data_IF_824595232686
#
_entry.id   IF_824595232686
#
_cell.length_a   1.000
_cell.length_b   1.000
_cell.length_c   1.000
_cell.angle_alpha   90.00
_cell.angle_beta   90.00
_cell.angle_gamma   90.00
#
_symmetry.space_group_name_H-M   'P 1'
#
loop_
_entity.id
_entity.type
_entity.pdbx_description
1 polymer ?
#
# COMPACT_ATOMS: atom_id res chain seq x y z
N UNK A 1 10.94 -17.40 29.15
CA UNK A 1 12.03 -17.54 28.48
C UNK A 1 12.32 -16.53 27.43
N UNK A 2 10.95 -16.49 26.52
CA UNK A 2 11.14 -15.23 25.48
C UNK A 2 11.59 -13.85 25.92
N UNK A 3 10.24 -13.66 27.05
CA UNK A 3 10.40 -12.04 27.85
C UNK A 3 11.96 -11.83 28.35
N UNK A 4 12.55 -12.80 29.00
CA UNK A 4 13.75 -12.70 28.95
C UNK A 4 14.98 -12.28 28.10
N UNK A 5 14.55 -13.18 26.82
CA UNK A 5 15.89 -13.10 25.91
C UNK A 5 15.32 -12.03 25.31
N UNK A 6 14.18 -11.46 24.75
CA UNK A 6 13.70 -10.34 24.15
C UNK A 6 14.20 -8.82 24.98
N UNK A 7 14.05 -9.13 26.34
CA UNK A 7 14.19 -7.93 27.18
C UNK A 7 15.90 -7.71 27.04
N UNK A 8 16.95 -9.11 27.38
CA UNK A 8 18.31 -9.50 27.18
C UNK A 8 18.95 -8.88 26.03
N UNK A 9 18.08 -8.86 24.88
CA UNK A 9 18.38 -8.72 23.78
C UNK A 9 18.24 -7.14 23.59
N UNK A 10 17.17 -6.38 23.73
CA UNK A 10 16.89 -5.08 23.89
C UNK A 10 18.21 -4.47 24.98
N UNK A 11 18.53 -4.84 25.87
CA UNK A 11 19.44 -4.54 26.79
C UNK A 11 20.96 -4.56 26.19
N UNK A 12 20.94 -5.45 25.23
CA UNK A 12 21.94 -5.87 24.22
C UNK A 12 22.59 -5.20 23.06
N UNK A 13 21.14 -4.43 22.59
CA UNK A 13 21.55 -3.52 21.50
C UNK A 13 21.23 -1.84 21.81
N UNK A 14 22.82 -1.98 21.41
CA UNK A 14 23.19 -0.46 21.26
C UNK A 14 23.18 0.57 20.57
N UNK A 15 21.74 1.07 20.50
CA UNK A 15 21.52 1.49 19.43
C UNK A 15 22.43 2.63 18.35
N UNK A 16 23.22 3.47 19.48
CA UNK A 16 24.21 4.26 19.56
C UNK A 16 25.63 3.39 18.36
N UNK A 17 25.33 2.21 18.60
CA UNK A 17 26.44 1.38 17.89
C UNK A 17 26.26 0.96 16.70
N UNK A 18 24.75 0.23 16.36
CA UNK A 18 23.80 0.04 15.31
C UNK A 18 24.03 0.88 14.21
N UNK A 19 23.07 2.56 14.75
CA UNK A 19 22.37 3.29 14.06
C UNK A 19 23.60 4.67 14.28
N UNK A 20 24.83 4.74 13.87
CA UNK A 20 25.53 5.74 13.83
C UNK A 20 25.59 7.06 13.31
N UNK A 21 24.92 7.04 12.48
CA UNK A 21 24.24 7.93 11.40
C UNK A 21 22.84 8.39 11.81
N UNK A 22 23.04 9.81 11.63
CA UNK A 22 21.38 10.41 11.90
C UNK A 22 20.14 9.45 10.81
N UNK A 23 19.04 9.50 11.03
CA UNK A 23 18.24 8.92 9.87
C UNK A 23 17.67 10.36 9.71
N UNK A 24 17.56 10.20 8.45
CA UNK A 24 16.81 11.69 7.94
C UNK A 24 15.61 11.72 7.76
N UNK A 25 14.84 12.08 8.02
CA UNK A 25 13.36 12.25 7.64
C UNK A 25 12.92 12.44 6.03
N UNK A 26 11.82 11.90 5.90
CA UNK A 26 11.21 11.69 4.24
C UNK A 26 10.21 13.26 4.26
N UNK A 27 10.34 13.79 4.02
CA UNK A 27 8.96 14.84 4.28
C UNK A 27 8.86 15.27 3.29
N UNK A 28 7.40 16.05 3.69
CA UNK A 28 6.28 16.31 2.28
C UNK A 28 7.35 16.70 1.51
N UNK A 29 6.74 17.08 -0.37
CA UNK A 29 7.38 17.42 -1.60
C UNK A 29 8.88 17.34 -1.59
N UNK A 30 9.63 15.97 -1.39
CA UNK A 30 10.52 15.58 -1.32
C UNK A 30 10.79 14.02 -1.79
N UNK A 31 11.90 14.36 -3.23
CA UNK A 31 12.16 12.79 -3.39
C UNK A 31 13.13 12.76 -2.91
N UNK A 32 13.44 11.33 -2.01
CA UNK A 32 14.38 10.88 -0.95
C UNK A 32 14.39 9.63 -0.63
N UNK A 33 15.72 9.14 -0.82
CA UNK A 33 15.89 7.42 -0.20
C UNK A 33 16.53 6.94 0.76
N UNK A 34 16.08 5.72 1.20
CA UNK A 34 16.76 5.85 3.00
C UNK A 34 17.25 4.12 2.62
N UNK A 35 18.40 3.77 3.18
CA UNK A 35 18.46 2.50 3.01
C UNK A 35 18.88 2.04 4.20
N UNK A 36 18.72 1.40 5.24
CA UNK A 36 18.54 0.65 6.25
C UNK A 36 18.78 -0.81 6.34
N UNK A 37 19.76 -1.42 6.83
CA UNK A 37 20.09 -2.88 7.34
C UNK A 37 19.14 -3.33 7.77
N UNK A 38 18.01 -4.41 7.88
CA UNK A 38 17.47 -5.39 8.72
C UNK A 38 17.95 -5.08 10.17
N UNK A 39 19.05 -5.44 10.56
CA UNK A 39 19.07 -5.41 11.80
C UNK A 39 19.24 -3.85 12.67
N UNK A 40 19.39 -2.79 11.65
CA UNK A 40 19.24 -1.67 12.19
C UNK A 40 17.84 -1.39 12.55
N UNK A 41 16.64 -1.78 11.31
CA UNK A 41 15.11 -1.75 11.40
C UNK A 41 14.91 -2.54 12.88
N UNK A 42 15.66 -3.60 12.99
CA UNK A 42 15.26 -4.20 14.34
C UNK A 42 15.40 -4.20 15.68
N UNK A 43 16.61 -3.16 15.31
CA UNK A 43 16.92 -2.19 16.81
C UNK A 43 15.74 -1.03 16.82
N UNK A 44 15.76 -0.55 16.03
CA UNK A 44 14.34 0.99 16.15
C UNK A 44 13.09 0.07 16.48
N UNK A 45 12.59 -1.26 15.68
CA UNK A 45 11.26 -1.38 16.25
C UNK A 45 11.48 -2.19 17.64
N UNK A 46 12.27 -2.37 18.04
CA UNK A 46 12.65 -2.71 19.50
C UNK A 46 12.13 -1.45 20.44
N UNK A 47 12.83 -0.13 20.17
CA UNK A 47 12.56 0.92 20.81
C UNK A 47 11.17 1.25 20.54
N UNK A 48 10.67 1.06 19.21
CA UNK A 48 9.17 1.38 19.13
C UNK A 48 8.85 0.72 19.95
N UNK A 49 8.82 -0.76 20.32
CA UNK A 49 8.07 -1.75 21.38
C UNK A 49 7.93 -1.04 22.70
N UNK A 50 9.21 -0.93 22.97
CA UNK A 50 9.51 -0.39 24.70
C UNK A 50 9.15 1.00 24.72
N UNK A 51 7.96 2.08 23.32
CA UNK A 51 7.76 3.24 23.99
C UNK A 51 9.34 4.23 23.77
N UNK A 52 10.69 3.88 23.69
CA UNK A 52 11.21 4.89 23.65
C UNK A 52 11.49 5.86 22.82
N UNK A 53 11.30 6.36 21.79
CA UNK A 53 10.96 7.25 21.10
C UNK A 53 10.84 8.68 21.34
N UNK A 54 11.62 9.63 21.91
CA UNK A 54 10.93 10.75 22.74
C UNK A 54 9.83 12.11 21.79
N UNK A 55 9.52 12.67 22.20
CA UNK A 55 8.35 13.62 21.31
C UNK A 55 7.14 12.70 20.50
N UNK A 56 7.26 11.45 20.85
CA UNK A 56 6.56 10.68 19.63
C UNK A 56 4.92 10.41 20.45
N UNK A 57 5.19 10.64 21.41
CA UNK A 57 3.78 10.35 22.54
C UNK A 57 2.58 11.52 22.63
N UNK A 58 2.92 12.54 22.83
CA UNK A 58 2.40 13.60 22.72
C UNK A 58 1.97 14.60 21.54
N UNK A 59 0.95 15.06 21.27
CA UNK A 59 0.10 15.73 20.31
C UNK A 59 0.84 17.06 20.09
N UNK A 60 2.14 17.35 20.28
CA UNK A 60 2.85 18.53 20.25
C UNK A 60 3.04 18.87 18.61
N UNK A 61 3.04 19.91 18.61
CA UNK A 61 3.61 20.69 17.07
C UNK A 61 4.69 19.83 15.83
N UNK A 62 5.43 19.32 16.66
CA UNK A 62 6.69 18.97 15.89
C UNK A 62 6.93 17.54 15.02
N UNK A 63 6.03 16.76 15.45
CA UNK A 63 5.66 15.53 14.67
C UNK A 63 4.22 15.18 14.37
N UNK A 64 3.03 15.95 14.98
CA UNK A 64 2.21 16.04 14.34
C UNK A 64 1.43 15.60 12.77
N UNK A 65 2.67 15.79 12.05
CA UNK A 65 2.14 14.92 10.89
C UNK A 65 2.78 14.07 10.40
N UNK A 66 3.44 13.31 11.30
CA UNK A 66 3.89 11.63 11.44
C UNK A 66 3.08 10.71 12.28
N UNK A 67 2.99 9.29 11.43
CA UNK A 67 2.35 8.37 12.28
C UNK A 67 2.90 8.19 13.73
N UNK A 68 1.78 7.59 14.39
CA UNK A 68 2.39 7.53 15.83
C UNK A 68 3.81 5.41 15.29
N UNK A 69 4.58 6.03 15.99
CA UNK A 69 5.52 5.07 16.06
C UNK A 69 5.77 4.21 17.50
N UNK A 70 5.45 4.53 18.65
CA UNK A 70 5.40 3.74 19.83
C UNK A 70 4.39 2.95 19.66
N UNK A 71 4.72 2.00 20.23
CA UNK A 71 3.30 0.83 20.44
C UNK A 71 2.36 0.38 21.94
N UNK A 72 2.43 1.87 22.62
CA UNK A 72 1.70 2.10 23.60
C UNK A 72 0.13 1.62 23.62
N UNK A 73 -0.79 2.20 22.25
CA UNK A 73 -1.57 1.85 21.67
C UNK A 73 -2.05 -0.09 21.47
N UNK A 74 -0.75 -0.75 21.20
CA UNK A 74 -1.26 -2.15 21.16
C UNK A 74 -1.37 -2.75 22.29
N UNK A 75 -0.92 -2.22 23.53
CA UNK A 75 -1.24 -2.89 24.82
C UNK A 75 -2.28 -2.42 25.92
N UNK A 76 -3.00 -1.61 25.19
CA UNK A 76 -4.58 -0.92 25.87
C UNK A 76 -5.80 -2.03 25.32
N UNK A 77 -6.38 -2.51 26.21
CA UNK A 77 -7.41 -3.37 26.06
C UNK A 77 -6.67 -4.56 25.80
N UNK A 78 -8.04 -5.57 25.47
CA UNK A 78 -8.34 -6.55 25.22
C UNK A 78 -8.29 -7.34 24.47
N UNK A 79 -8.82 -7.06 23.47
CA UNK A 79 -9.49 -7.53 22.05
C UNK A 79 -8.67 -8.27 21.68
N UNK A 80 -9.21 -9.66 21.05
CA UNK A 80 -8.69 -10.62 20.33
C UNK A 80 -7.81 -10.35 18.81
N UNK A 81 -8.01 -9.36 18.37
CA UNK A 81 -7.30 -8.52 17.11
C UNK A 81 -5.87 -8.29 18.10
N UNK A 82 -5.72 -7.44 18.72
CA UNK A 82 -4.56 -7.06 19.43
C UNK A 82 -3.35 -8.36 19.96
N UNK A 83 -4.42 -9.13 20.19
CA UNK A 83 -3.44 -10.47 20.85
C UNK A 83 -2.54 -10.97 19.54
N UNK A 84 -3.96 -11.19 18.62
CA UNK A 84 -3.16 -11.54 17.25
C UNK A 84 -1.65 -11.44 16.33
N UNK A 85 -2.07 -9.46 16.80
CA UNK A 85 -1.13 -8.55 16.06
C UNK A 85 0.04 -8.71 17.23
N UNK A 86 -0.11 -8.69 18.32
CA UNK A 86 1.06 -9.45 19.64
C UNK A 86 1.82 -10.45 19.43
N UNK A 87 0.73 -11.63 18.73
CA UNK A 87 1.76 -13.19 18.29
C UNK A 87 2.57 -12.27 17.33
N UNK A 88 2.10 -12.28 15.90
CA UNK A 88 2.70 -11.97 14.89
C UNK A 88 3.74 -11.01 15.22
N UNK A 89 3.91 -9.72 15.86
CA UNK A 89 5.18 -9.05 16.23
C UNK A 89 6.01 -9.80 17.13
N UNK A 90 5.75 -10.83 18.17
CA UNK A 90 6.83 -11.45 18.71
C UNK A 90 7.35 -12.13 18.30
N UNK A 91 6.68 -12.89 17.01
CA UNK A 91 7.27 -14.07 16.34
C UNK A 91 8.42 -13.32 15.57
N UNK A 92 7.93 -12.31 14.82
CA UNK A 92 8.99 -11.29 14.00
C UNK A 92 10.85 -10.87 14.95
N UNK A 93 10.32 -10.48 16.86
CA UNK A 93 11.45 -10.66 17.04
C UNK A 93 12.47 -11.69 17.65
N UNK A 94 10.90 -12.89 17.97
CA UNK A 94 12.15 -14.31 17.80
C UNK A 94 12.86 -14.70 16.88
N UNK A 95 12.56 -14.02 15.66
CA UNK A 95 13.05 -14.41 14.55
C UNK A 95 14.36 -13.64 14.68
N UNK A 96 14.59 -12.36 14.28
CA UNK A 96 15.73 -11.39 14.36
C UNK A 96 16.90 -11.59 16.03
N UNK A 97 16.53 -11.86 16.67
CA UNK A 97 16.91 -12.19 18.17
C UNK A 97 17.71 -13.55 18.43
N UNK A 98 17.07 -14.30 17.14
CA UNK A 98 18.05 -15.78 17.23
C UNK A 98 18.73 -15.62 16.15
N UNK A 99 18.49 -15.15 14.96
CA UNK A 99 19.27 -15.05 14.08
C UNK A 99 19.50 -13.34 13.23
N UNK A 100 20.45 -12.65 13.42
CA UNK A 100 20.66 -11.87 13.11
C UNK A 100 20.65 -11.56 11.55
N UNK A 101 19.16 -10.78 11.08
CA UNK A 101 19.17 -10.58 9.56
C UNK A 101 20.27 -9.64 9.04
N UNK A 102 20.42 -9.89 8.11
CA UNK A 102 21.90 -9.71 6.99
C UNK A 102 21.64 -8.48 5.67
N UNK A 103 20.47 -8.44 5.67
CA UNK A 103 19.61 -8.06 4.35
C UNK A 103 19.33 -6.20 4.50
N UNK A 104 19.19 -5.56 3.44
CA UNK A 104 18.80 -4.36 3.56
C UNK A 104 17.29 -4.05 3.48
N UNK A 105 17.26 -2.85 3.42
CA UNK A 105 15.96 -2.34 2.96
C UNK A 105 16.16 -0.94 1.91
N UNK A 106 15.26 -0.81 1.45
CA UNK A 106 15.36 1.19 1.15
C UNK A 106 13.97 0.96 1.13
N UNK A 107 13.43 2.76 1.78
CA UNK A 107 12.41 3.59 1.87
C UNK A 107 12.42 4.83 0.64
N UNK A 108 12.07 4.67 -0.11
CA UNK A 108 11.32 5.86 -1.24
C UNK A 108 10.45 6.52 -1.02
N UNK A 109 10.17 7.86 -0.76
CA UNK A 109 9.51 8.71 -0.98
C UNK A 109 9.54 9.49 -2.11
N UNK A 110 8.76 9.22 -3.03
CA UNK A 110 8.58 10.11 -4.51
C UNK A 110 7.37 11.01 -4.49
N UNK A 111 7.77 11.58 -4.93
CA UNK A 111 6.69 13.02 -5.26
C UNK A 111 7.11 13.33 -6.76
N UNK A 112 6.04 13.47 -7.59
CA UNK A 112 5.79 13.85 -8.84
C UNK A 112 5.27 15.57 -8.82
N UNK A 113 6.16 16.16 -9.41
CA UNK A 113 5.90 17.64 -9.88
C UNK A 113 4.69 18.21 -11.20
N UNK A 114 5.16 16.51 -12.16
CA UNK A 114 4.41 16.77 -13.49
C UNK A 114 3.59 15.86 -13.25
N UNK A 115 2.51 15.69 -13.56
CA UNK A 115 1.26 14.86 -13.45
C UNK A 115 0.81 14.67 -15.40
N UNK A 116 0.21 13.35 -15.66
CA UNK A 116 -0.26 13.42 -16.42
C UNK A 116 -1.87 14.47 -17.26
N UNK A 117 -1.86 14.95 -18.43
CA UNK A 117 -2.92 15.84 -18.65
C UNK A 117 -3.85 14.55 -19.25
N UNK A 118 -4.77 13.82 -18.38
CA UNK A 118 -5.70 12.12 -18.37
C UNK A 118 -6.08 12.23 -19.98
N UNK A 119 -6.89 13.36 -19.89
CA UNK A 119 -7.85 13.60 -21.36
C UNK A 119 -7.39 13.77 -22.71
N UNK A 120 -5.87 13.85 -22.57
CA UNK A 120 -4.99 13.56 -24.14
C UNK A 120 -4.32 13.02 -23.76
N UNK A 121 -4.16 11.66 -23.15
CA UNK A 121 -3.66 10.70 -23.21
C UNK A 121 -3.96 9.99 -24.27
N UNK A 122 -2.99 9.50 -25.36
CA UNK A 122 -3.11 8.50 -26.22
C UNK A 122 -2.31 7.00 -26.49
N UNK A 123 -2.02 7.16 -24.54
CA UNK A 123 -1.51 5.12 -24.59
C UNK A 123 -2.62 4.44 -24.16
N UNK A 124 -2.64 3.32 -24.67
CA UNK A 124 -3.30 2.30 -24.78
C UNK A 124 -3.66 1.52 -23.82
N UNK A 125 -4.37 0.57 -23.03
CA UNK A 125 -4.61 0.04 -21.95
C UNK A 125 -3.46 -1.07 -22.48
N UNK A 126 -2.69 -1.33 -21.28
CA UNK A 126 -1.30 -2.65 -20.89
C UNK A 126 -2.57 -4.08 -20.42
N UNK A 127 -1.57 -5.20 -20.67
CA UNK A 127 -2.13 -6.00 -20.38
C UNK A 127 -2.66 -6.34 -18.66
N UNK A 128 -4.10 -7.13 -18.80
CA UNK A 128 -4.91 -7.40 -17.30
C UNK A 128 -4.50 -8.75 -17.15
N UNK A 129 -4.48 -9.24 -15.75
CA UNK A 129 -4.32 -10.40 -15.62
C UNK A 129 -5.38 -10.15 -14.02
N UNK A 130 -6.58 -10.94 -14.10
CA UNK A 130 -7.31 -11.31 -13.03
C UNK A 130 -7.99 -12.48 -12.43
N UNK A 131 -8.05 -12.31 -11.15
CA UNK A 131 -8.45 -13.60 -10.48
C UNK A 131 -9.00 -13.39 -9.00
N UNK A 132 -9.96 -14.12 -8.97
CA UNK A 132 -10.90 -14.01 -7.36
C UNK A 132 -10.25 -14.77 -6.36
N UNK A 133 -9.23 -15.23 -6.94
CA UNK A 133 -8.57 -16.42 -5.59
C UNK A 133 -7.15 -15.55 -5.46
N UNK A 134 -6.34 -15.70 -4.40
CA UNK A 134 -5.13 -15.46 -3.80
C UNK A 134 -5.41 -14.07 -3.60
N UNK A 135 -4.22 -13.71 -2.91
CA UNK A 135 -3.60 -12.45 -2.20
C UNK A 135 -2.41 -11.47 -2.91
N UNK A 136 -2.46 -10.11 -2.97
CA UNK A 136 -1.30 -9.39 -3.27
C UNK A 136 0.32 -10.16 -3.06
N UNK A 137 0.27 -10.11 -1.47
CA UNK A 137 1.85 -10.97 -1.33
C UNK A 137 2.20 -12.40 -1.41
N UNK A 138 1.40 -13.16 -1.68
CA UNK A 138 1.55 -14.28 -2.25
C UNK A 138 1.87 -14.46 -3.77
N UNK A 139 0.79 -14.34 -4.68
CA UNK A 139 0.67 -14.30 -5.92
C UNK A 139 1.32 -13.48 -6.53
N UNK A 140 1.58 -12.41 -6.11
CA UNK A 140 2.43 -11.25 -6.73
C UNK A 140 3.49 -10.93 -6.31
N UNK A 141 4.41 -12.34 -6.06
CA UNK A 141 5.79 -12.30 -6.24
C UNK A 141 6.48 -11.88 -7.33
N UNK A 142 7.70 -11.23 -7.40
CA UNK A 142 8.44 -10.14 -8.09
C UNK A 142 7.64 -8.91 -8.91
N UNK A 143 6.04 -8.91 -8.45
CA UNK A 143 5.72 -7.31 -9.22
C UNK A 143 5.69 -6.59 -8.39
N UNK A 144 4.71 -5.41 -8.18
CA UNK A 144 5.37 -3.59 -7.46
C UNK A 144 3.67 -4.26 -6.82
N UNK A 145 3.97 -4.47 -5.47
CA UNK A 145 2.71 -4.97 -4.70
C UNK A 145 2.23 -4.06 -4.16
N UNK A 146 0.51 -3.35 -4.34
CA UNK A 146 0.24 -2.43 -3.62
C UNK A 146 -0.17 -2.42 -2.12
N UNK A 147 0.33 -1.43 -1.46
CA UNK A 147 -0.57 -1.23 0.25
C UNK A 147 -1.56 -0.18 0.04
N UNK A 148 -2.57 -0.64 0.20
CA UNK A 148 -3.90 0.12 0.31
C UNK A 148 -3.90 1.21 1.41
N UNK A 149 -2.92 2.24 1.49
CA UNK A 149 -2.56 2.75 2.60
C UNK A 149 -3.44 3.85 3.15
N UNK A 150 -3.41 4.11 4.46
CA UNK A 150 -3.33 5.32 4.89
C UNK A 150 -2.95 6.38 4.18
N UNK A 151 -2.68 7.82 4.74
CA UNK A 151 -1.50 9.03 4.23
C UNK A 151 -1.04 8.89 5.00
N UNK A 152 -1.15 8.55 6.56
CA UNK A 152 -0.22 7.97 7.87
C UNK A 152 0.28 6.70 7.53
N UNK A 153 1.47 6.38 6.46
CA UNK A 153 1.41 5.16 6.25
C UNK A 153 1.04 3.61 7.02
N UNK A 154 1.26 2.85 6.99
CA UNK A 154 0.68 1.69 8.88
C UNK A 154 -0.09 2.11 9.13
N UNK A 155 -1.28 3.19 8.70
CA UNK A 155 -2.56 3.54 9.33
C UNK A 155 -2.96 2.83 10.53
N UNK A 156 -3.65 2.30 11.07
CA UNK A 156 -3.95 1.80 12.61
C UNK A 156 -3.08 0.70 12.94
N UNK A 157 -1.81 0.24 12.16
CA UNK A 157 -1.19 -0.53 12.88
C UNK A 157 -0.45 -0.81 14.24
N UNK A 158 0.07 0.37 14.68
CA UNK A 158 0.03 0.41 15.47
C UNK A 158 -1.12 0.56 17.17
N UNK A 159 -2.45 0.30 16.48
CA UNK A 159 -3.66 0.95 17.27
C UNK A 159 -4.51 -0.39 16.90
N UNK A 160 -5.72 -0.20 16.49
CA UNK A 160 -6.56 -1.35 15.96
C UNK A 160 -7.16 -1.56 14.69
N UNK A 161 -6.33 -1.11 14.25
CA UNK A 161 -6.33 -0.96 12.47
C UNK A 161 -6.14 -2.96 12.31
N UNK A 162 -6.76 -3.22 11.44
CA UNK A 162 -6.86 -5.10 10.95
C UNK A 162 -7.05 -4.81 9.61
N UNK A 163 -6.88 -4.31 8.90
CA UNK A 163 -7.34 -4.55 7.02
C UNK A 163 -5.88 -5.11 6.47
N UNK A 164 -5.93 -4.75 5.36
CA UNK A 164 -5.08 -4.73 4.04
C UNK A 164 -3.69 -4.58 4.58
N UNK A 165 -4.03 -2.53 5.13
CA UNK A 165 -2.30 -2.35 5.24
C UNK A 165 -2.01 -2.85 6.56
N UNK A 166 -2.50 -2.90 7.25
CA UNK A 166 -2.11 -3.22 9.11
C UNK A 166 -1.83 -4.67 8.89
N UNK A 167 -2.89 -5.71 8.13
CA UNK A 167 -1.71 -6.92 7.89
C UNK A 167 -0.66 -6.95 7.18
N UNK A 168 -0.14 -6.43 6.11
CA UNK A 168 0.56 -5.99 5.81
C UNK A 168 1.83 -6.06 6.22
N UNK A 169 1.95 -4.69 7.08
CA UNK A 169 2.76 -4.56 8.22
C UNK A 169 2.80 -5.00 9.24
N UNK A 170 2.09 -5.63 9.95
CA UNK A 170 1.91 -7.22 10.60
C UNK A 170 2.91 -8.50 10.13
N UNK A 171 2.77 -8.97 9.16
CA UNK A 171 3.34 -9.84 8.37
C UNK A 171 4.92 -9.97 7.93
N UNK A 172 5.46 -8.52 7.72
CA UNK A 172 6.37 -7.99 7.14
C UNK A 172 7.20 -6.78 8.45
N UNK A 173 6.95 -6.85 9.49
CA UNK A 173 7.22 -5.82 10.48
C UNK A 173 8.41 -4.88 9.99
N UNK A 174 8.75 -4.99 9.42
CA UNK A 174 10.06 -4.27 9.05
C UNK A 174 9.90 -2.89 8.15
N UNK A 175 8.26 -2.82 7.78
CA UNK A 175 7.36 -1.58 6.84
C UNK A 175 6.90 -0.62 8.00
N UNK A 176 7.02 -1.24 9.79
CA UNK A 176 6.43 -0.48 10.53
C UNK A 176 7.31 0.61 10.45
N UNK A 177 8.54 0.16 10.76
CA UNK A 177 9.93 1.61 10.80
C UNK A 177 9.46 2.56 10.24
N UNK A 178 8.78 2.52 8.60
CA UNK A 178 8.84 4.14 7.73
C UNK A 178 7.94 5.01 8.75
N UNK A 179 7.33 4.49 9.88
CA UNK A 179 6.06 5.11 10.79
C UNK A 179 7.18 6.67 11.08
N UNK A 180 8.59 6.34 11.29
CA UNK A 180 9.25 6.62 11.91
C UNK A 180 10.01 7.82 11.73
N UNK A 181 10.33 7.77 10.26
CA UNK A 181 10.69 8.71 9.48
C UNK A 181 10.34 9.36 8.36
N UNK A 182 8.57 8.82 8.42
CA UNK A 182 8.07 9.30 6.62
C UNK A 182 6.84 10.59 7.28
N UNK A 183 6.65 11.48 7.11
CA UNK A 183 5.70 12.32 7.12
C UNK A 183 4.40 11.61 6.28
N UNK A 184 2.84 12.28 6.52
CA UNK A 184 2.20 12.02 5.93
C UNK A 184 2.02 12.08 4.18
N UNK A 185 1.63 11.53 3.67
CA UNK A 185 1.83 11.86 2.13
C UNK A 185 0.93 12.69 1.61
N UNK A 186 0.92 13.56 0.70
CA UNK A 186 0.11 14.21 -0.04
C UNK A 186 -0.34 13.88 -1.17
N UNK A 187 -1.44 14.35 -2.08
CA UNK A 187 -1.91 13.95 -3.13
C UNK A 187 -1.02 13.43 -4.45
N UNK A 188 0.24 14.29 -4.07
CA UNK A 188 1.50 14.02 -5.45
C UNK A 188 2.33 13.00 -5.28
N UNK A 189 2.53 11.88 -3.81
CA UNK A 189 3.56 11.57 -3.04
C UNK A 189 2.94 10.04 -2.98
N UNK A 190 3.78 9.06 -3.10
CA UNK A 190 3.94 7.73 -2.33
C UNK A 190 5.33 7.04 -1.97
N UNK A 191 5.27 6.44 -1.08
CA UNK A 191 5.98 5.65 -0.36
C UNK A 191 6.28 4.10 -0.61
N UNK A 192 7.84 4.32 -1.71
CA UNK A 192 7.64 2.79 -2.07
C UNK A 192 9.03 2.13 -0.80
N UNK A 193 9.11 0.57 -0.58
CA UNK A 193 9.61 0.08 0.38
C UNK A 193 10.39 -1.26 -0.54
N UNK A 194 11.13 -1.09 -0.83
CA UNK A 194 11.85 -2.78 -1.06
C UNK A 194 12.94 -3.12 -0.50
N UNK A 195 12.61 -4.75 -0.15
CA UNK A 195 13.21 -5.66 0.65
C UNK A 195 12.90 -6.02 1.74
N UNK A 196 11.75 -5.55 2.29
CA UNK A 196 11.15 -6.65 3.27
C UNK A 196 11.05 -7.83 3.48
N UNK A 197 11.29 -8.52 4.55
CA UNK A 197 11.10 -9.83 4.78
C UNK A 197 9.48 -10.10 4.91
N UNK A 198 9.40 -11.18 4.93
CA UNK A 198 7.86 -11.73 5.56
C UNK A 198 8.50 -13.15 6.44
N UNK A 199 7.51 -12.75 7.74
CA UNK A 199 7.83 -13.23 8.78
C UNK A 199 6.87 -14.52 8.94
N UNK A 200 6.12 -14.00 9.08
CA UNK A 200 4.70 -14.83 9.65
C UNK A 200 3.41 -14.89 8.14
N UNK A 201 2.81 -16.40 8.77
CA UNK A 201 1.44 -16.44 7.97
C UNK A 201 0.44 -15.59 8.78
N UNK A 202 -0.45 -15.72 8.04
CA UNK A 202 -1.83 -15.88 8.36
C UNK A 202 -3.50 -16.14 8.16
N UNK A 203 -4.30 -16.36 8.53
CA UNK A 203 -6.22 -16.53 8.46
C UNK A 203 -6.57 -15.28 8.30
N UNK A 204 -7.80 -15.31 7.69
CA UNK A 204 -8.86 -14.20 7.90
C UNK A 204 -8.22 -13.09 8.19
N UNK A 205 -9.21 -12.05 8.05
CA UNK A 205 -9.38 -10.92 7.78
C UNK A 205 -9.78 -9.71 8.79
N UNK A 206 -9.65 -8.62 9.40
CA UNK A 206 -10.29 -7.86 10.39
C UNK A 206 -10.70 -8.26 11.08
N UNK A 207 -11.61 -8.78 12.16
CA UNK A 207 -12.42 -8.99 13.33
C UNK A 207 -11.54 -10.34 13.50
N UNK A 208 -11.32 -11.47 12.13
CA UNK A 208 -11.00 -13.22 11.90
C UNK A 208 -9.82 -13.40 11.55
N UNK A 209 -8.86 -12.21 11.50
CA UNK A 209 -7.10 -12.51 11.66
C UNK A 209 -6.83 -13.14 12.56
N UNK A 210 -6.02 -14.40 12.32
CA UNK A 210 -5.40 -15.44 13.04
C UNK A 210 -3.66 -15.39 12.61
N UNK A 211 -2.87 -15.18 13.56
CA UNK A 211 -1.56 -15.18 13.10
C UNK A 211 -1.40 -16.85 13.23
N UNK A 212 -1.11 -17.45 11.75
CA UNK A 212 -0.73 -18.44 11.20
C UNK A 212 0.54 -19.54 11.25
N UNK A 213 1.19 -18.83 12.20
CA UNK A 213 3.23 -19.86 12.07
C UNK A 213 3.89 -19.15 11.44
N UNK A 214 5.04 -19.61 11.47
CA UNK A 214 6.25 -19.01 10.42
C UNK A 214 5.69 -19.06 8.94
N UNK A 215 7.02 -17.45 8.33
CA UNK A 215 6.77 -17.72 7.25
C UNK A 215 8.48 -17.79 6.62
N UNK A 216 8.67 -18.58 6.24
CA UNK A 216 9.97 -18.60 5.45
C UNK A 216 10.15 -18.25 4.42
N UNK A 217 10.32 -16.36 4.30
CA UNK A 217 10.73 -16.49 3.22
C UNK A 217 11.96 -16.20 2.25
N UNK A 218 11.45 -17.47 1.27
CA UNK A 218 12.52 -17.98 -0.17
C UNK A 218 12.55 -16.46 -1.09
N UNK A 219 12.54 -15.58 -0.66
CA UNK A 219 12.63 -14.32 -2.43
C UNK A 219 13.94 -14.23 -2.14
N UNK A 220 14.27 -14.00 -3.43
CA UNK A 220 15.76 -14.00 -3.56
C UNK A 220 16.26 -12.31 -3.30
N UNK A 221 17.71 -12.80 -3.37
CA UNK A 221 17.80 -10.63 -2.78
C UNK A 221 19.03 -10.19 -4.27
N UNK A 222 18.30 -9.27 -4.43
CA UNK A 222 19.48 -8.39 -4.99
C UNK A 222 20.63 -8.18 -5.28
N UNK A 223 21.25 -7.54 -5.65
CA UNK A 223 22.72 -7.11 -5.79
C UNK A 223 23.10 -6.25 -4.15
N UNK A 224 22.13 -5.49 -3.92
CA UNK A 224 21.88 -4.30 -2.86
C UNK A 224 21.72 -5.71 -1.64
N UNK A 225 21.19 -6.95 -1.95
CA UNK A 225 21.09 -7.74 -0.64
C UNK A 225 20.16 -7.38 -0.06
N UNK A 226 18.80 -6.73 -0.94
CA UNK A 226 17.33 -6.55 -0.38
C UNK A 226 16.53 -7.53 -0.78
N UNK A 227 15.67 -8.41 -0.54
CA UNK A 227 14.50 -9.17 -1.14
C UNK A 227 14.42 -8.45 -2.38
N UNK A 228 13.63 -9.15 -3.40
CA UNK A 228 13.32 -9.08 -4.02
C UNK A 228 11.56 -8.81 -4.47
N UNK A 229 10.99 -8.23 -3.34
CA UNK A 229 9.76 -7.70 -2.97
C UNK A 229 9.53 -5.79 -2.61
N UNK A 230 8.97 -5.60 -3.47
CA UNK A 230 8.85 -4.06 -3.76
C UNK A 230 7.19 -4.10 -3.38
N UNK A 231 7.23 -2.76 -2.34
CA UNK A 231 5.84 -2.47 -1.95
C UNK A 231 5.58 -1.18 -2.24
N UNK A 232 4.25 -0.64 -2.48
CA UNK A 232 4.13 0.75 -2.89
C UNK A 232 2.50 1.20 -2.15
N UNK A 233 3.10 2.20 -0.91
CA UNK A 233 1.84 2.81 -0.39
C UNK A 233 1.35 3.97 -1.03
N UNK A 234 0.12 3.66 -1.23
CA UNK A 234 -0.97 5.09 -1.89
C UNK A 234 -1.94 4.75 -1.36
N UNK A 235 -2.75 6.21 -0.64
CA UNK A 235 -3.78 6.19 0.02
C UNK A 235 -4.62 6.80 -1.04
N UNK A 236 -6.10 6.13 -1.14
CA UNK A 236 -7.42 6.38 -1.99
C UNK A 236 -8.10 7.43 -0.72
N UNK A 237 -8.94 8.37 -1.42
CA UNK A 237 -9.54 9.23 -0.41
C UNK A 237 -10.73 8.17 -0.44
N UNK A 238 -10.79 8.61 1.63
CA UNK A 238 -12.27 8.55 1.64
C UNK A 238 -13.62 8.83 1.86
N UNK A 239 -14.75 8.25 1.15
CA UNK A 239 -15.77 9.03 0.11
C UNK A 239 -17.03 8.59 1.50
N UNK A 240 -17.70 9.55 2.04
CA UNK A 240 -18.55 9.40 2.81
C UNK A 240 -19.74 9.33 2.04
N UNK A 241 -19.62 10.11 0.69
CA UNK A 241 -20.90 9.89 -0.26
C UNK A 241 -20.44 9.18 -1.49
N UNK A 242 -21.71 8.48 -2.19
CA UNK A 242 -21.03 7.67 -2.96
C UNK A 242 -20.92 8.45 -4.41
N UNK A 243 -21.57 9.37 -4.44
CA UNK A 243 -21.34 9.85 -5.97
C UNK A 243 -20.28 10.87 -6.01
N UNK A 244 -19.73 10.91 -4.95
CA UNK A 244 -18.49 12.48 -4.62
C UNK A 244 -17.02 11.59 -5.90
N UNK A 245 -17.26 10.60 -5.04
CA UNK A 245 -16.17 9.82 -6.21
C UNK A 245 -15.26 9.92 -7.46
N UNK A 246 -17.28 10.04 -8.33
CA UNK A 246 -17.35 10.49 -9.78
C UNK A 246 -16.87 12.28 -10.16
N UNK A 247 -16.44 13.31 -9.24
CA UNK A 247 -16.27 14.37 -9.53
C UNK A 247 -14.73 14.33 -10.43
N UNK A 248 -14.71 15.02 -11.27
CA UNK A 248 -13.71 15.06 -12.55
C UNK A 248 -11.86 15.25 -11.46
N UNK A 249 -12.44 16.15 -10.84
CA UNK A 249 -11.32 16.42 -9.46
C UNK A 249 -10.77 15.28 -8.69
N UNK A 250 -11.64 14.32 -8.26
CA UNK A 250 -11.40 13.07 -7.50
C UNK A 250 -10.91 12.26 -8.30
N UNK A 251 -11.46 11.91 -9.51
CA UNK A 251 -11.12 10.67 -10.30
C UNK A 251 -9.76 11.20 -10.89
N UNK A 252 -9.26 12.17 -10.88
CA UNK A 252 -7.51 13.32 -10.95
C UNK A 252 -7.28 12.97 -10.51
N UNK A 253 -7.52 12.90 -8.94
CA UNK A 253 -6.56 13.00 -7.66
C UNK A 253 -6.33 11.36 -7.63
N UNK A 254 -6.94 10.41 -7.42
CA UNK A 254 -6.71 8.98 -7.81
C UNK A 254 -5.63 8.41 -8.57
N UNK A 255 -6.34 8.99 -9.97
CA UNK A 255 -5.47 8.83 -11.52
C UNK A 255 -4.01 8.81 -10.72
N UNK A 256 -3.48 10.32 -10.32
CA UNK A 256 -2.25 10.75 -10.14
C UNK A 256 -1.63 10.08 -8.83
N UNK A 257 -2.69 9.84 -7.98
CA UNK A 257 -1.77 8.74 -6.57
C UNK A 257 -1.79 7.45 -7.41
N UNK A 258 -2.12 6.78 -8.05
CA UNK A 258 -2.03 5.54 -8.41
C UNK A 258 -0.89 5.32 -9.46
N UNK A 259 -1.22 6.54 -10.75
CA UNK A 259 0.37 7.14 -11.17
C UNK A 259 1.82 6.93 -10.64
N UNK A 260 1.67 7.68 -9.39
CA UNK A 260 2.66 8.10 -8.36
C UNK A 260 3.16 6.97 -7.72
N UNK A 261 2.40 5.83 -7.48
CA UNK A 261 2.29 4.81 -7.39
C UNK A 261 3.28 3.87 -8.33
N UNK A 262 3.28 3.95 -8.99
CA UNK A 262 3.20 3.23 -10.61
C UNK A 262 4.67 2.87 -11.02
N UNK A 263 4.48 4.83 -11.81
CA UNK A 263 5.85 4.99 -12.38
C UNK A 263 7.16 5.12 -11.88
N UNK A 264 8.29 4.56 -12.16
CA UNK A 264 9.80 4.70 -12.04
C UNK A 264 10.31 5.35 -13.21
N UNK A 265 10.15 7.18 -13.03
CA UNK A 265 11.19 7.83 -13.98
C UNK A 265 12.81 7.12 -14.14
N UNK A 266 12.86 7.27 -15.21
CA UNK A 266 14.39 7.02 -16.13
C UNK A 266 14.29 5.26 -15.73
N UNK A 267 13.59 4.91 -15.35
CA UNK A 267 13.69 2.60 -15.67
C UNK A 267 12.90 2.90 -17.33
N UNK A 268 13.51 1.93 -18.17
CA UNK A 268 13.18 1.49 -19.47
C UNK A 268 11.93 0.23 -18.90
N UNK A 269 10.70 0.52 -19.55
CA UNK A 269 9.57 -0.35 -19.90
C UNK A 269 9.69 -2.20 -19.81
N UNK A 270 10.85 -2.42 -20.35
CA UNK A 270 10.91 -3.82 -20.18
C UNK A 270 11.74 -4.33 -18.95
N UNK A 271 11.96 -3.47 -17.94
CA UNK A 271 12.67 -3.92 -16.75
C UNK A 271 11.46 -3.91 -15.60
N UNK A 272 10.49 -3.06 -16.51
CA UNK A 272 9.20 -2.83 -15.45
C UNK A 272 8.32 -3.41 -14.80
N UNK A 273 8.39 -4.46 -13.63
CA UNK A 273 7.15 -5.48 -13.59
C UNK A 273 5.73 -4.89 -13.25
N UNK A 274 4.93 -6.33 -13.18
CA UNK A 274 3.30 -5.78 -13.31
C UNK A 274 3.17 -5.19 -12.11
N UNK A 275 2.23 -4.29 -12.14
CA UNK A 275 1.76 -4.21 -10.69
C UNK A 275 0.31 -5.27 -10.25
N UNK A 276 0.72 -5.66 -9.18
CA UNK A 276 -0.09 -6.90 -8.40
C UNK A 276 -1.36 -5.26 -6.83
N UNK A 277 -2.28 -5.41 -7.20
CA UNK A 277 -3.24 -4.59 -6.80
C UNK A 277 -4.96 -5.42 -6.55
N UNK A 278 -5.73 -4.53 -6.42
CA UNK A 278 -7.16 -5.28 -5.91
C UNK A 278 -8.10 -3.68 -5.73
N UNK A 279 -8.90 -4.16 -4.34
CA UNK A 279 -9.95 -3.04 -4.36
C UNK A 279 -9.29 -2.07 -3.56
N UNK A 280 -8.55 -1.45 -4.35
CA UNK A 280 -7.56 -0.56 -3.59
C UNK A 280 -8.94 1.27 -3.67
N UNK A 281 -9.45 0.96 -1.68
CA UNK A 281 -9.98 2.39 -1.07
C UNK A 281 -11.32 1.96 -0.96
N UNK A 282 -11.83 0.49 -1.46
CA UNK A 282 -13.39 -0.02 -1.95
C UNK A 282 -13.72 -0.23 -0.31
N UNK A 283 -13.37 -0.54 0.54
CA UNK A 283 -13.84 -1.17 2.12
C UNK A 283 -13.91 -0.26 3.03
N UNK A 284 -12.91 0.01 3.96
CA UNK A 284 -13.08 1.03 4.77
C UNK A 284 -13.15 2.58 4.50
N UNK A 285 -12.81 2.63 3.01
CA UNK A 285 -12.86 3.76 2.55
C UNK A 285 -14.10 4.62 1.17
N UNK A 286 -15.27 3.22 1.07
CA UNK A 286 -16.77 3.93 0.71
C UNK A 286 -15.77 3.64 -1.31
N UNK A 287 -14.97 3.66 -1.53
CA UNK A 287 -14.87 3.49 -2.82
C UNK A 287 -15.58 2.78 -3.83
N UNK A 288 -16.32 2.93 -4.94
CA UNK A 288 -16.72 2.21 -6.13
C UNK A 288 -15.50 0.81 -6.65
N UNK A 289 -15.72 -0.51 -6.32
CA UNK A 289 -14.43 -1.22 -6.78
C UNK A 289 -14.27 -0.98 -8.56
N UNK A 290 -15.67 -0.81 -8.96
CA UNK A 290 -15.32 -0.61 -10.78
C UNK A 290 -15.02 0.40 -11.09
N UNK A 291 -15.17 1.66 -10.19
CA UNK A 291 -14.20 3.05 -10.85
C UNK A 291 -12.76 2.72 -10.45
N UNK A 292 -13.15 2.44 -9.46
CA UNK A 292 -10.90 2.24 -8.55
C UNK A 292 -10.70 1.17 -9.75
N UNK A 293 -11.01 -0.01 -9.82
CA UNK A 293 -10.03 -1.08 -11.24
C UNK A 293 -9.99 -0.10 -12.74
N UNK A 294 -10.83 0.53 -12.91
CA UNK A 294 -10.51 1.90 -14.46
C UNK A 294 -9.91 2.08 -14.02
N UNK A 295 -9.94 2.86 -12.79
CA UNK A 295 -8.65 4.32 -12.93
C UNK A 295 -7.08 3.39 -12.59
N UNK A 296 -6.97 2.09 -12.00
CA UNK A 296 -5.84 1.79 -12.16
C UNK A 296 -5.45 1.00 -13.03
N UNK A 297 -6.45 0.81 -14.01
CA UNK A 297 -6.36 0.11 -15.35
C UNK A 297 -5.47 1.14 -16.23
N UNK A 298 -5.58 2.62 -15.93
CA UNK A 298 -5.63 3.73 -17.09
C UNK A 298 -4.12 4.29 -16.08
N UNK A 299 -3.83 4.66 -15.15
CA UNK A 299 -2.74 4.64 -14.05
C UNK A 299 -1.47 4.12 -14.52
N UNK A 300 -1.81 2.67 -14.08
CA UNK A 300 -1.11 1.80 -14.78
C UNK A 300 -0.49 1.70 -16.67
N UNK A 301 -1.95 1.60 -17.67
CA UNK A 301 -1.19 2.16 -19.02
C UNK A 301 -0.44 3.65 -18.46
N UNK A 302 -0.41 4.07 -18.54
CA UNK A 302 0.02 5.45 -18.62
C UNK A 302 1.96 5.58 -17.98
N UNK A 303 1.70 4.20 -16.91
CA UNK A 303 3.20 3.93 -16.21
C UNK A 303 3.59 3.01 -17.14
N UNK A 304 3.28 1.97 -17.94
CA UNK A 304 3.56 1.24 -19.17
C UNK A 304 3.74 0.08 -18.24
N UNK A 305 3.13 -0.12 -17.21
CA UNK A 305 2.65 -1.98 -16.21
C UNK A 305 1.86 -2.40 -16.95
N UNK A 306 1.90 -3.24 -16.65
CA UNK A 306 0.79 -4.78 -16.73
C UNK A 306 0.03 -4.39 -15.63
N UNK A 307 -1.10 -5.37 -15.16
CA UNK A 307 -1.52 -5.00 -14.13
C UNK A 307 -2.15 -6.59 -13.44
N UNK A 308 -1.86 -7.22 -12.30
CA UNK A 308 -2.18 -8.28 -11.60
C UNK A 308 -3.15 -7.91 -10.92
N UNK A 309 -4.52 -8.21 -10.85
CA UNK A 309 -5.40 -7.87 -10.64
C UNK A 309 -6.24 -8.71 -9.38
N UNK A 310 -6.56 -8.64 -8.16
CA UNK A 310 -7.40 -9.45 -7.19
C UNK A 310 -8.28 -9.07 -6.51
N UNK A 311 -9.58 -9.71 -6.92
CA UNK A 311 -10.95 -9.16 -6.54
C UNK A 311 -11.49 -9.90 -5.24
N UNK A 312 -10.11 -11.24 -4.63
CA UNK A 312 -10.57 -11.50 -3.13
C UNK A 312 -12.01 -11.78 -2.63
N UNK A 313 -12.39 -13.22 -3.72
CA UNK A 313 -13.44 -13.82 -3.73
C UNK A 313 -14.72 -13.09 -4.52
N UNK A 314 -14.49 -12.25 -5.09
CA UNK A 314 -15.69 -11.62 -5.84
C UNK A 314 -15.40 -11.64 -7.35
N UNK A 315 -16.05 -13.44 -7.37
CA UNK A 315 -16.42 -14.02 -9.22
C UNK A 315 -17.15 -12.79 -9.91
N UNK A 316 -18.14 -11.93 -9.47
CA UNK A 316 -19.08 -10.90 -10.26
C UNK A 316 -18.14 -9.75 -10.85
N UNK A 317 -16.94 -9.21 -10.27
CA UNK A 317 -16.19 -7.99 -10.05
C UNK A 317 -15.05 -8.71 -11.44
N UNK A 318 -14.91 -10.00 -11.08
CA UNK A 318 -13.41 -10.65 -11.72
C UNK A 318 -14.17 -10.50 -13.50
N UNK A 319 -15.58 -11.01 -13.64
CA UNK A 319 -15.87 -11.44 -14.92
C UNK A 319 -16.03 -9.68 -15.46
N UNK A 320 -16.77 -8.75 -14.84
CA UNK A 320 -17.29 -7.45 -15.40
C UNK A 320 -16.09 -7.07 -15.30
N UNK A 321 -14.47 -6.56 -14.53
CA UNK A 321 -13.50 -6.04 -15.00
C UNK A 321 -12.69 -6.51 -15.97
N UNK A 322 -12.98 -8.27 -16.62
CA UNK A 322 -12.22 -8.59 -17.68
C UNK A 322 -13.17 -8.40 -18.99
N UNK A 323 -14.54 -7.89 -18.83
CA UNK A 323 -15.58 -7.84 -19.28
C UNK A 323 -15.01 -6.23 -19.84
N UNK A 324 -14.89 -5.41 -19.00
CA UNK A 324 -14.86 -3.74 -19.17
C UNK A 324 -12.62 -3.82 -19.98
N UNK A 325 -12.01 -4.71 -19.36
CA UNK A 325 -11.18 -4.30 -20.36
C UNK A 325 -10.45 -4.77 -21.87
N UNK A 326 -11.61 -5.71 -22.18
CA UNK A 326 -11.57 -6.40 -23.34
C UNK A 326 -12.48 -5.59 -23.83
N UNK A 327 -13.12 -5.01 -23.83
CA UNK A 327 -14.29 -3.84 -24.70
C UNK A 327 -13.18 -2.64 -24.87
N UNK A 328 -12.83 -2.31 -23.73
CA UNK A 328 -11.57 -0.98 -24.17
C UNK A 328 -10.25 -1.44 -25.00
N UNK A 329 -9.80 -2.84 -24.87
CA UNK A 329 -9.09 -3.30 -25.86
C UNK A 329 -8.95 -3.47 -27.29
N UNK A 330 -10.00 -4.28 -27.32
CA UNK A 330 -10.73 -4.41 -28.53
C UNK A 330 -11.00 -3.04 -29.42
N UNK A 331 -11.77 -2.45 -28.49
CA UNK A 331 -11.85 -0.94 -29.24
C UNK A 331 -10.82 0.16 -29.37
N UNK A 332 -9.53 -0.22 -28.95
CA UNK A 332 -8.22 -0.06 -29.16
C UNK A 332 -8.52 1.84 -28.46
N UNK A 333 -9.38 1.48 -27.40
CA UNK A 333 -9.15 3.12 -26.66
C UNK A 333 -8.10 3.96 -26.22
N UNK A 334 -8.09 4.75 -26.22
CA UNK A 334 -6.64 5.54 -25.23
C UNK A 334 -7.37 5.78 -23.95
N UNK A 335 -6.33 5.97 -22.84
CA UNK A 335 -6.50 6.40 -21.92
C UNK A 335 -7.48 7.81 -21.80
N UNK A 336 -6.93 8.92 -22.63
CA UNK A 336 -7.95 9.99 -22.92
C UNK A 336 -9.12 9.55 -23.02
N UNK A 337 -9.86 8.71 -24.37
CA UNK A 337 -10.82 8.64 -24.25
C UNK A 337 -12.08 8.13 -23.39
N UNK A 338 -11.33 7.06 -22.88
CA UNK A 338 -12.08 6.24 -21.86
C UNK A 338 -12.21 7.53 -20.15
N UNK A 339 -10.69 8.06 -19.94
CA UNK A 339 -11.29 9.60 -18.98
C UNK A 339 -12.36 10.33 -19.83
N UNK A 340 -12.73 10.60 -20.70
CA UNK A 340 -13.91 11.33 -21.49
C UNK A 340 -15.06 10.54 -21.23
N UNK A 341 -15.14 9.50 -21.23
CA UNK A 341 -16.10 8.69 -21.15
C UNK A 341 -16.78 8.75 -19.19
N UNK A 342 -15.54 8.42 -18.87
CA UNK A 342 -16.21 8.42 -17.12
C UNK A 342 -16.38 10.15 -17.01
N UNK A 343 -16.07 11.23 -17.57
CA UNK A 343 -16.47 12.56 -17.32
C UNK A 343 -18.41 12.69 -18.17
N UNK A 344 -18.29 11.99 -18.62
CA UNK A 344 -19.69 11.98 -19.78
C UNK A 344 -20.36 11.09 -18.44
N UNK A 345 -20.04 10.00 -17.74
CA UNK A 345 -21.03 9.17 -16.64
C UNK A 345 -21.34 10.10 -15.88
N UNK A 346 -20.62 11.03 -15.17
CA UNK A 346 -20.76 12.35 -14.27
C UNK A 346 -21.79 12.83 -14.79
N UNK A 347 -21.45 13.70 -16.07
CA UNK A 347 -22.55 14.96 -16.38
C UNK A 347 -24.27 14.03 -16.40
N UNK A 348 -24.02 12.92 -17.37
CA UNK A 348 -24.99 12.17 -18.28
C UNK A 348 -26.28 11.56 -16.95
N UNK A 349 -25.26 10.66 -15.86
CA UNK A 349 -25.53 10.28 -14.96
C UNK A 349 -25.83 10.31 -13.28
N UNK A 350 -24.28 10.53 -13.12
CA UNK A 350 -24.05 10.63 -11.71
C UNK A 350 -24.83 11.73 -11.04
N UNK A 351 -24.92 12.96 -11.92
CA UNK A 351 -25.23 14.62 -11.59
C UNK A 351 -26.97 14.57 -11.47
N UNK A 352 -27.45 14.27 -12.27
CA UNK A 352 -29.16 13.59 -12.03
C UNK A 352 -29.52 12.54 -10.83
N UNK A 353 -28.02 11.80 -10.51
CA UNK A 353 -29.03 10.73 -9.59
C UNK A 353 -29.10 11.67 -7.96
N UNK A 354 -30.13 11.94 -7.38
CA UNK A 354 -30.42 12.42 -6.05
C UNK A 354 -30.09 11.90 -5.10
N UNK A 355 -30.46 11.01 -4.77
CA UNK A 355 -29.41 9.82 -3.95
C UNK A 355 -28.93 8.64 -3.88
N UNK A 356 -28.08 7.58 -3.52
CA UNK A 356 -27.89 6.71 -3.55
C UNK A 356 -26.64 6.20 -4.27
N UNK A 357 -26.96 4.92 -5.02
CA UNK A 357 -26.29 4.77 -6.35
C UNK A 357 -27.25 4.95 -7.60
N UNK A 358 -26.57 5.39 -8.64
CA UNK A 358 -27.23 5.73 -9.79
C UNK A 358 -28.10 4.18 -10.71
N UNK A 359 -28.48 4.43 -10.90
CA UNK A 359 -29.38 3.23 -11.68
C UNK A 359 -28.97 2.42 -13.03
N UNK A 360 -28.32 3.99 -13.52
CA UNK A 360 -27.09 3.16 -15.14
C UNK A 360 -25.94 2.80 -13.79
N UNK A 361 -25.69 1.85 -14.46
CA UNK A 361 -24.25 1.63 -13.66
C UNK A 361 -22.95 2.16 -14.49
N UNK A 362 -21.70 2.28 -13.93
CA UNK A 362 -20.89 2.85 -14.85
C UNK A 362 -20.20 1.96 -15.76
N UNK A 363 -20.20 0.75 -15.54
CA UNK A 363 -19.91 -0.37 -16.57
C UNK A 363 -20.72 -0.47 -17.91
N UNK A 364 -22.40 -1.02 -17.37
CA UNK A 364 -23.48 -0.14 -18.47
C UNK A 364 -22.99 0.58 -19.18
N UNK A 365 -22.99 1.84 -18.83
CA UNK A 365 -22.80 3.22 -19.47
C UNK A 365 -21.22 2.69 -20.84
N UNK A 366 -20.31 2.69 -19.64
CA UNK A 366 -19.32 2.25 -20.75
C UNK A 366 -19.05 1.40 -21.94
N UNK A 367 -19.88 -0.04 -21.67
CA UNK A 367 -20.53 -0.78 -22.71
C UNK A 367 -20.99 -0.37 -23.63
N UNK A 368 -22.03 0.37 -23.39
CA UNK A 368 -22.71 0.80 -24.71
C UNK A 368 -22.22 2.07 -25.72
N UNK A 369 -20.85 2.22 -25.42
CA UNK A 369 -19.82 3.72 -25.77
C UNK A 369 -18.70 3.38 -26.08
N UNK A 370 -17.81 2.10 -25.81
CA UNK A 370 -16.53 1.69 -26.07
C UNK A 370 -17.41 0.17 -27.08
#
# INVERSE_FOLDING_TARGET
MFVLRFCTFYLNLCISALCVQPIPLLRTQRCRSLTLSQEQVSCLLANAFFCTFPRRNSRRMEFSNYPDINFSRLFEGSSQSKQEKLKTLLWYFRRVTQQRPAGLLTYTRQCLQRLPSWSSSEKQFSKLRISCDGSIEDQGYGMLQVDFANRFVGGGVTGSGLVQEEIRFLINPELIAARLFTEALDDNECLIITGAEQFSRYSGYSDTYRWDGNHDDQTPRDEWKRRCTEIVAIDALHYRNFLEQFHAEHMSRELNKAFCGFVRPGVQTENLSAVATGNWGCGAFGGDTRLKAVLQMMAAAEAERDLMYFTFGDADLLRDVHHIHTLITDAYATVGSVFSLLLQYYECVCKKTTRGKPQETLYCFLSERL
#
